data_IF_237615032230
#
_entry.id   IF_237615032230
#
_cell.length_a   1.000
_cell.length_b   1.000
_cell.length_c   1.000
_cell.angle_alpha   90.00
_cell.angle_beta   90.00
_cell.angle_gamma   90.00
#
_symmetry.space_group_name_H-M   'P 1'
#
loop_
_entity.id
_entity.type
_entity.pdbx_description
1 polymer ?
#
# COMPACT_ATOMS: atom_id res chain seq x y z
N UNK A 1 -12.71 2.12 -10.11
CA UNK A 1 -11.82 0.38 -10.20
C UNK A 1 -10.73 0.97 -9.52
N UNK A 2 -9.77 0.76 -8.65
CA UNK A 2 -8.51 0.77 -7.77
C UNK A 2 -7.70 -0.26 -8.68
N UNK A 3 -6.57 0.62 -9.02
CA UNK A 3 -5.04 -0.51 -9.60
C UNK A 3 -4.37 -1.12 -8.10
N UNK A 4 -4.05 -2.08 -8.40
CA UNK A 4 -2.54 -1.90 -7.34
C UNK A 4 -1.33 -2.97 -7.69
N UNK A 5 -0.59 -2.74 -7.67
CA UNK A 5 0.64 -3.61 -7.61
C UNK A 5 0.93 -4.62 -6.46
N UNK A 6 0.70 -6.00 -7.10
CA UNK A 6 0.69 -6.85 -5.57
C UNK A 6 1.93 -7.71 -5.96
N UNK A 7 2.15 -8.27 -4.16
CA UNK A 7 2.86 -9.42 -4.26
C UNK A 7 2.57 -10.49 -5.09
N UNK A 8 2.87 -10.83 -5.94
CA UNK A 8 2.45 -12.22 -6.61
C UNK A 8 3.37 -13.41 -6.13
N UNK A 9 4.50 -13.10 -5.89
CA UNK A 9 5.35 -14.50 -5.34
C UNK A 9 6.95 -13.69 -4.98
N UNK A 10 7.25 -14.79 -4.03
CA UNK A 10 8.29 -14.43 -3.12
C UNK A 10 9.59 -13.94 -4.26
N UNK A 11 10.13 -12.76 -4.31
CA UNK A 11 11.20 -12.88 -5.34
C UNK A 11 12.61 -13.73 -4.49
N UNK A 12 13.38 -14.32 -5.51
CA UNK A 12 14.75 -14.82 -5.57
C UNK A 12 15.47 -14.36 -5.92
N UNK A 13 16.25 -13.66 -5.10
CA UNK A 13 17.65 -12.67 -5.53
C UNK A 13 16.71 -11.55 -5.58
N UNK A 14 17.47 -10.72 -6.70
CA UNK A 14 16.51 -8.92 -7.02
C UNK A 14 14.89 -9.09 -7.41
N UNK A 15 14.75 -8.23 -7.16
CA UNK A 15 12.76 -8.49 -7.65
C UNK A 15 12.83 -8.41 -9.45
N UNK A 16 12.34 -9.30 -9.99
CA UNK A 16 11.84 -9.29 -11.19
C UNK A 16 10.85 -9.15 -11.59
N UNK A 17 9.88 -8.11 -12.82
CA UNK A 17 8.70 -8.04 -12.87
C UNK A 17 7.73 -8.87 -12.13
N UNK A 18 7.71 -10.65 -13.00
CA UNK A 18 7.13 -11.61 -12.44
C UNK A 18 6.70 -12.07 -11.08
N UNK A 19 7.91 -11.15 -9.92
CA UNK A 19 7.45 -11.14 -9.06
C UNK A 19 6.18 -10.02 -8.46
N UNK A 20 5.70 -9.68 -9.26
CA UNK A 20 4.62 -8.71 -9.13
C UNK A 20 3.16 -8.79 -10.10
N UNK A 21 2.24 -8.51 -9.87
CA UNK A 21 1.07 -8.06 -10.75
C UNK A 21 0.06 -7.20 -10.23
N UNK A 22 -0.62 -6.94 -11.40
CA UNK A 22 -1.74 -5.94 -11.30
C UNK A 22 -2.77 -6.26 -11.05
N UNK A 23 -3.44 -6.11 -10.04
CA UNK A 23 -4.86 -6.09 -9.41
C UNK A 23 -5.98 -5.09 -10.10
N UNK A 24 -6.74 -5.30 -10.36
CA UNK A 24 -7.89 -4.20 -10.00
C UNK A 24 -9.27 -4.61 -8.93
N UNK A 25 -9.67 -3.63 -8.64
CA UNK A 25 -10.98 -3.65 -7.03
C UNK A 25 -11.52 -2.63 -7.57
N UNK A 26 -13.10 -3.02 -6.82
CA UNK A 26 -13.85 -1.75 -6.21
C UNK A 26 -13.12 -0.35 -5.75
N UNK A 27 -13.49 0.28 -6.20
CA UNK A 27 -13.35 1.58 -5.16
C UNK A 27 -13.86 1.03 -3.36
N UNK A 28 -13.31 1.27 -2.47
CA UNK A 28 -13.50 0.93 -0.68
C UNK A 28 -14.72 2.09 -0.74
N UNK A 29 -15.56 1.89 0.06
CA UNK A 29 -16.40 2.69 1.00
C UNK A 29 -15.69 3.21 1.98
N UNK A 30 -15.67 4.79 1.97
CA UNK A 30 -15.23 4.90 3.62
C UNK A 30 -15.86 4.88 4.55
N UNK A 31 -15.27 4.26 5.50
CA UNK A 31 -15.46 3.73 7.01
C UNK A 31 -15.67 5.13 7.60
N UNK A 32 -16.04 5.60 9.24
CA UNK A 32 -15.85 6.29 10.14
C UNK A 32 -14.47 6.23 10.54
N UNK A 33 -13.74 7.53 10.56
CA UNK A 33 -12.30 7.32 11.07
C UNK A 33 -10.99 6.96 9.89
N UNK A 34 -11.56 6.37 8.87
CA UNK A 34 -10.84 6.31 7.65
C UNK A 34 -11.13 7.81 6.43
N UNK A 35 -10.01 7.72 5.49
CA UNK A 35 -10.15 8.40 4.60
C UNK A 35 -9.65 8.04 2.88
N UNK A 36 -9.89 8.06 2.00
CA UNK A 36 -9.64 7.69 0.60
C UNK A 36 -8.68 8.69 0.29
N UNK A 37 -7.34 8.09 -0.48
CA UNK A 37 -6.58 8.78 -1.19
C UNK A 37 -6.28 8.39 -2.65
N UNK A 38 -5.76 9.80 -3.59
CA UNK A 38 -5.39 9.89 -4.75
C UNK A 38 -3.72 9.62 -4.29
N UNK A 39 -3.22 8.39 -4.42
CA UNK A 39 -1.66 8.62 -4.65
C UNK A 39 -1.60 8.95 -6.13
N UNK A 40 -0.26 9.80 -5.85
CA UNK A 40 0.62 10.80 -6.96
C UNK A 40 1.50 10.10 -7.37
N UNK A 41 2.45 9.94 -6.06
CA UNK A 41 4.05 9.25 -6.26
C UNK A 41 4.16 8.62 -5.55
N UNK A 42 4.61 7.10 -5.31
CA UNK A 42 5.25 6.04 -4.66
C UNK A 42 6.64 6.39 -4.84
N UNK A 43 7.00 5.96 -3.14
CA UNK A 43 8.88 5.97 -3.26
C UNK A 43 9.52 4.11 -3.32
N UNK A 44 10.23 4.38 -4.33
CA UNK A 44 10.39 2.86 -4.19
C UNK A 44 12.15 2.69 -3.68
N UNK A 45 11.88 2.01 -2.05
CA UNK A 45 13.06 2.23 -1.37
C UNK A 45 13.35 0.67 -1.23
N UNK A 46 14.78 0.21 -1.31
CA UNK A 46 16.06 -0.77 -1.78
C UNK A 46 15.23 -1.76 -0.39
N UNK A 47 14.96 -1.06 0.92
CA UNK A 47 14.67 -1.33 1.79
C UNK A 47 13.59 -2.17 2.09
N UNK A 48 12.56 -2.54 1.40
CA UNK A 48 11.18 -2.91 0.91
C UNK A 48 11.71 -4.50 0.59
N UNK A 49 12.46 -4.44 -0.01
CA UNK A 49 13.05 -5.52 -0.43
C UNK A 49 12.96 -6.90 0.63
N UNK A 50 13.36 -6.41 2.20
CA UNK A 50 13.72 -7.29 2.96
C UNK A 50 12.57 -8.04 3.36
N UNK A 51 11.28 -7.23 3.50
CA UNK A 51 9.87 -7.71 3.95
C UNK A 51 9.31 -8.10 2.76
N UNK A 52 9.70 -8.27 1.94
CA UNK A 52 8.90 -9.35 0.70
C UNK A 52 9.82 -10.63 0.55
N UNK A 53 10.53 -11.13 2.05
CA UNK A 53 10.52 -12.08 2.00
C UNK A 53 9.72 -13.07 2.97
N UNK A 54 9.51 -14.50 3.06
CA UNK A 54 8.51 -15.17 4.25
C UNK A 54 8.93 -14.93 5.57
N UNK A 55 7.75 -14.85 6.74
CA UNK A 55 8.77 -14.57 8.03
C UNK A 55 9.87 -13.57 8.39
N UNK A 56 9.95 -12.42 6.96
CA UNK A 56 10.81 -11.31 7.58
C UNK A 56 10.21 -10.25 8.10
N UNK A 57 8.49 -10.49 8.36
CA UNK A 57 7.84 -9.05 9.49
C UNK A 57 9.27 -8.93 10.81
N UNK A 58 8.91 -7.94 11.28
CA UNK A 58 9.75 -6.92 12.29
C UNK A 58 9.09 -5.88 13.45
N UNK A 59 9.60 -5.49 14.05
CA UNK A 59 8.51 -4.61 15.14
C UNK A 59 8.49 -3.18 14.43
N UNK A 60 8.84 -3.03 12.96
CA UNK A 60 8.86 -1.77 12.35
C UNK A 60 7.27 -2.38 11.39
N UNK A 61 7.56 -3.10 10.45
CA UNK A 61 6.55 -4.02 9.46
C UNK A 61 6.62 -5.14 9.28
N UNK A 62 4.85 -5.71 8.87
CA UNK A 62 5.17 -7.10 8.82
C UNK A 62 5.76 -7.77 7.75
N UNK A 63 5.81 -8.99 6.98
CA UNK A 63 6.32 -9.61 6.00
C UNK A 63 5.13 -9.05 5.01
N UNK A 64 5.26 -8.63 3.74
CA UNK A 64 4.40 -8.56 2.77
C UNK A 64 3.96 -10.18 2.56
N UNK A 65 2.25 -9.66 2.11
CA UNK A 65 1.78 -11.16 2.32
C UNK A 65 1.54 -11.08 0.35
N UNK A 66 1.30 -12.37 -0.13
CA UNK A 66 0.88 -12.79 -1.26
C UNK A 66 0.02 -12.17 -1.60
N UNK A 67 -0.11 -11.85 -3.01
CA UNK A 67 -1.30 -10.73 -3.30
C UNK A 67 -1.88 -9.89 -3.14
N UNK A 68 -1.17 -9.64 -2.09
CA UNK A 68 -1.12 -8.18 -1.76
C UNK A 68 -1.02 -6.95 -2.15
N UNK A 69 -1.64 -5.76 -1.66
CA UNK A 69 -0.60 -4.52 -2.29
C UNK A 69 1.00 -4.99 -1.86
N UNK A 70 1.50 -4.15 -2.41
CA UNK A 70 2.97 -3.78 -2.55
C UNK A 70 3.27 -2.58 -1.57
N UNK A 71 3.90 -2.83 -0.27
CA UNK A 71 4.07 -1.86 0.92
C UNK A 71 4.92 -0.67 0.27
N UNK A 72 5.16 0.46 0.93
CA UNK A 72 5.67 1.75 0.07
C UNK A 72 5.52 2.95 0.83
N UNK A 73 6.06 3.85 0.93
CA UNK A 73 5.40 5.56 1.28
C UNK A 73 4.69 6.21 -0.25
N UNK A 74 3.82 6.80 -0.16
CA UNK A 74 3.21 7.31 -1.18
C UNK A 74 3.27 9.21 -0.60
N UNK A 75 2.90 9.73 -1.75
CA UNK A 75 2.62 11.49 -1.69
C UNK A 75 1.08 11.06 -2.16
N UNK A 76 -0.16 11.85 -1.31
CA UNK A 76 -1.19 11.74 -1.88
C UNK A 76 -2.41 12.97 -1.78
N UNK A 77 -3.47 12.97 -2.19
CA UNK A 77 -4.21 13.70 -2.31
C UNK A 77 -5.68 12.95 -1.46
N UNK A 78 -6.34 13.86 -0.09
CA UNK A 78 -7.33 13.03 0.25
C UNK A 78 -8.55 13.25 -0.90
N UNK A 79 -9.56 12.48 -0.85
CA UNK A 79 -10.70 12.57 -2.11
C UNK A 79 -11.88 12.49 -1.38
N UNK A 80 -11.80 11.66 -0.55
CA UNK A 80 -13.33 11.52 0.50
C UNK A 80 -12.60 11.19 1.96
N UNK A 81 -13.44 11.86 3.04
CA UNK A 81 -12.96 11.68 4.44
C UNK A 81 -14.12 11.58 5.49
N UNK A 82 -14.16 11.01 6.27
CA UNK A 82 -14.53 10.49 7.42
C UNK A 82 -14.01 10.38 8.91
N UNK A 83 -12.91 10.89 8.36
CA UNK A 83 -11.89 11.30 9.31
C UNK A 83 -11.63 12.53 10.21
N UNK A 84 -11.93 12.89 11.33
CA UNK A 84 -11.65 14.03 11.90
C UNK A 84 -10.75 15.06 12.24
N UNK A 85 -9.72 14.76 11.29
CA UNK A 85 -8.04 15.36 11.42
C UNK A 85 -8.01 15.70 9.89
N UNK A 86 -8.22 14.56 9.08
CA UNK A 86 -8.02 15.65 7.38
C UNK A 86 -9.21 15.26 6.98
N UNK A 87 -8.96 16.17 5.82
CA UNK A 87 -10.40 16.82 5.00
C UNK A 87 -10.13 17.00 3.49
N UNK A 88 -10.82 16.52 2.98
CA UNK A 88 -10.99 16.47 1.31
C UNK A 88 -10.08 17.31 0.74
N UNK A 89 -9.32 17.40 -0.15
CA UNK A 89 -7.82 17.99 -0.79
C UNK A 89 -6.86 18.06 0.42
N UNK A 90 -6.43 17.81 1.10
CA UNK A 90 -5.40 17.52 2.07
C UNK A 90 -4.26 16.79 1.23
N UNK A 91 -3.49 17.22 1.47
CA UNK A 91 -1.62 16.71 0.84
C UNK A 91 -1.24 16.45 2.12
N UNK A 92 -0.85 14.94 1.53
CA UNK A 92 -0.15 14.27 3.03
C UNK A 92 1.08 13.13 2.19
N UNK A 93 1.95 12.46 3.44
CA UNK A 93 3.12 11.60 2.92
C UNK A 93 1.96 10.21 3.81
N UNK A 94 1.95 9.14 2.84
CA UNK A 94 1.42 8.00 4.03
C UNK A 94 2.18 6.63 3.42
N UNK A 95 2.18 5.76 4.68
CA UNK A 95 2.54 4.36 4.35
C UNK A 95 1.25 3.82 4.06
N UNK A 96 1.48 3.04 2.63
CA UNK A 96 0.45 1.71 2.24
C UNK A 96 0.89 0.70 3.02
N UNK A 97 0.34 0.28 3.88
CA UNK A 97 0.74 -1.21 4.77
C UNK A 97 -0.78 -1.82 3.73
N UNK A 98 -1.31 -3.26 3.33
CA UNK A 98 -2.34 -3.57 2.77
C UNK A 98 -3.25 -3.98 3.97
N UNK A 99 -4.39 -3.67 3.38
CA UNK A 99 -5.71 -3.87 4.54
C UNK A 99 -6.51 -2.56 5.20
N UNK A 100 -7.19 -1.87 5.37
CA UNK A 100 -7.66 -0.89 6.23
C UNK A 100 -7.88 -2.22 7.49
N UNK A 101 -6.90 -2.29 8.43
CA UNK A 101 -7.15 -2.82 9.51
C UNK A 101 -8.76 -1.74 10.45
N UNK A 102 -9.78 -2.92 11.06
CA UNK A 102 -10.84 -2.05 11.33
C UNK A 102 -10.13 -1.63 13.26
#
# INVERSE_FOLDING_TARGET
MMHSVVLARRPQGNPVEADFAVREAPQPEVGNGFFLTRNTFISLDAGFRNWMNEDSGDEVLPAMELDEPVMGLVLAEVLESKHHDYQVGDKLMARFAGKPTA
#
